data_IF_575757985208
#
_entry.id   IF_575757985208
#
_cell.length_a   1.000
_cell.length_b   1.000
_cell.length_c   1.000
_cell.angle_alpha   90.00
_cell.angle_beta   90.00
_cell.angle_gamma   90.00
#
_symmetry.space_group_name_H-M   'P 1'
#
loop_
_entity.id
_entity.type
_entity.pdbx_description
1 polymer ?
#
# COMPACT_ATOMS: atom_id res chain seq x y z
N UNK A 1 10.70 -22.95 6.52
CA UNK A 1 11.94 -23.00 5.28
C UNK A 1 11.07 -22.95 3.85
N UNK A 2 12.12 -21.67 3.49
CA UNK A 2 11.21 -21.08 1.99
C UNK A 2 11.60 -22.78 1.24
N UNK A 3 11.04 -22.06 -0.28
CA UNK A 3 10.48 -23.02 -1.53
C UNK A 3 11.99 -23.30 -2.09
N UNK A 4 12.63 -21.77 -2.19
CA UNK A 4 13.98 -21.75 -2.49
C UNK A 4 14.79 -22.94 -1.98
N UNK A 5 14.91 -23.12 -0.41
CA UNK A 5 15.69 -24.30 0.49
C UNK A 5 15.72 -25.45 -0.01
N UNK A 6 14.62 -26.17 -0.80
CA UNK A 6 14.03 -27.20 -0.70
C UNK A 6 14.28 -27.33 -2.20
N UNK A 7 14.52 -26.72 -2.70
CA UNK A 7 14.92 -26.75 -4.28
C UNK A 7 16.94 -27.05 -4.14
N UNK A 8 17.27 -26.85 -3.56
CA UNK A 8 18.78 -26.69 -3.45
C UNK A 8 19.26 -27.28 -2.10
N UNK A 9 18.48 -28.61 -1.59
CA UNK A 9 18.59 -29.54 -0.98
C UNK A 9 18.04 -30.44 -1.63
N UNK A 10 17.46 -30.53 -2.99
CA UNK A 10 16.92 -31.34 -3.71
C UNK A 10 18.03 -31.70 -4.66
N UNK A 11 18.64 -30.59 -4.80
CA UNK A 11 19.87 -30.32 -6.02
C UNK A 11 21.24 -31.12 -5.40
N UNK A 12 21.65 -30.95 -4.05
CA UNK A 12 23.05 -31.17 -3.88
C UNK A 12 22.61 -32.79 -3.39
N UNK A 13 21.45 -32.91 -2.81
CA UNK A 13 20.73 -34.75 -2.31
C UNK A 13 20.87 -35.59 -3.71
N UNK A 14 20.68 -34.96 -4.83
CA UNK A 14 20.52 -35.62 -6.32
C UNK A 14 22.04 -35.44 -6.59
N UNK A 15 23.20 -34.40 -6.43
CA UNK A 15 24.59 -34.66 -6.84
C UNK A 15 25.21 -35.52 -5.73
N UNK A 16 24.47 -35.80 -4.75
CA UNK A 16 25.40 -36.75 -4.28
C UNK A 16 24.63 -38.01 -3.87
N UNK A 17 23.58 -38.05 -4.83
CA UNK A 17 23.19 -39.64 -5.07
C UNK A 17 23.82 -40.22 -5.77
N UNK A 18 24.00 -39.04 -7.59
CA UNK A 18 24.13 -39.31 -8.53
C UNK A 18 25.87 -40.21 -8.41
N UNK A 19 26.57 -39.33 -7.35
CA UNK A 19 28.08 -39.65 -6.85
C UNK A 19 28.06 -41.28 -6.41
N UNK A 20 27.30 -41.30 -5.82
CA UNK A 20 26.92 -42.59 -4.57
C UNK A 20 27.00 -43.68 -5.81
N UNK A 21 25.33 -43.76 -6.27
CA UNK A 21 25.05 -44.36 -7.94
C UNK A 21 26.47 -44.86 -8.76
N UNK A 22 26.85 -43.60 -8.99
CA UNK A 22 28.56 -43.61 -10.15
C UNK A 22 29.59 -44.86 -9.23
N UNK A 23 29.71 -44.38 -8.10
CA UNK A 23 30.56 -45.25 -7.04
C UNK A 23 30.01 -47.06 -7.44
N UNK A 24 29.01 -46.83 -6.68
CA UNK A 24 28.20 -48.44 -6.55
C UNK A 24 28.09 -48.85 -8.05
N UNK A 25 27.96 -48.80 -9.03
CA UNK A 25 27.84 -49.01 -10.73
C UNK A 25 29.49 -49.42 -10.79
N UNK A 26 30.76 -48.12 -10.57
CA UNK A 26 31.96 -48.85 -10.81
C UNK A 26 32.29 -50.08 -10.30
N UNK A 27 31.65 -50.39 -8.76
CA UNK A 27 32.25 -51.40 -8.13
C UNK A 27 31.64 -52.63 -8.31
N UNK A 28 30.44 -52.42 -9.20
CA UNK A 28 29.69 -53.65 -9.69
C UNK A 28 30.20 -53.80 -11.12
N UNK A 29 30.36 -53.49 -11.66
CA UNK A 29 31.74 -53.29 -13.57
C UNK A 29 32.94 -54.12 -13.11
N UNK A 30 33.49 -54.25 -12.00
CA UNK A 30 34.94 -54.13 -11.98
C UNK A 30 34.89 -54.48 -10.44
N UNK A 31 33.68 -55.88 -10.62
CA UNK A 31 33.82 -56.91 -9.28
C UNK A 31 34.28 -57.96 -10.00
N UNK A 32 34.59 -58.60 -11.24
CA UNK A 32 35.18 -59.68 -11.78
C UNK A 32 36.45 -59.41 -11.90
N UNK A 33 36.91 -58.22 -11.79
CA UNK A 33 38.51 -58.01 -11.75
C UNK A 33 39.11 -58.18 -10.59
N UNK A 34 38.18 -57.82 -9.24
CA UNK A 34 38.54 -58.16 -7.89
C UNK A 34 38.48 -59.29 -7.54
N UNK A 35 37.64 -60.24 -7.87
CA UNK A 35 37.87 -61.96 -7.64
C UNK A 35 38.54 -62.63 -8.66
N UNK A 36 39.45 -62.19 -9.56
CA UNK A 36 40.26 -63.09 -9.91
C UNK A 36 41.44 -62.71 -9.49
N UNK A 37 42.19 -61.24 -8.66
CA UNK A 37 43.02 -60.91 -8.30
C UNK A 37 43.65 -61.60 -6.29
N UNK A 38 41.78 -62.40 -6.03
CA UNK A 38 41.55 -63.24 -5.01
C UNK A 38 41.90 -64.50 -4.76
N UNK A 39 41.70 -65.01 -6.03
CA UNK A 39 42.15 -66.26 -6.11
C UNK A 39 43.09 -67.01 -6.92
N UNK A 40 43.92 -65.93 -7.07
CA UNK A 40 45.14 -66.21 -6.95
C UNK A 40 46.03 -66.06 -5.87
N UNK A 41 46.05 -67.31 -4.98
CA UNK A 41 46.77 -67.34 -3.61
C UNK A 41 48.73 -67.53 -4.03
N UNK A 42 49.18 -66.77 -2.92
CA UNK A 42 50.57 -66.91 -3.95
C UNK A 42 51.27 -68.51 -4.10
N UNK A 43 52.28 -68.37 -5.61
CA UNK A 43 52.67 -69.51 -5.94
C UNK A 43 52.91 -70.75 -5.27
N UNK A 44 52.70 -72.01 -5.34
CA UNK A 44 52.57 -72.94 -4.26
C UNK A 44 54.76 -73.76 -3.74
N UNK A 45 55.08 -73.15 -4.41
CA UNK A 45 56.63 -72.72 -3.87
C UNK A 45 57.67 -72.76 -2.84
N UNK A 46 56.63 -71.62 -2.30
CA UNK A 46 56.81 -70.85 -0.71
C UNK A 46 56.26 -71.70 0.40
N UNK A 47 56.32 -72.66 0.61
CA UNK A 47 56.31 -72.93 1.87
C UNK A 47 57.33 -73.34 2.77
N UNK A 48 58.05 -72.75 3.59
CA UNK A 48 59.28 -72.81 4.62
C UNK A 48 58.37 -74.36 5.64
N UNK A 49 59.16 -75.13 5.73
CA UNK A 49 58.29 -76.35 6.58
C UNK A 49 58.49 -75.79 8.01
N UNK A 50 57.23 -76.49 8.89
CA UNK A 50 56.92 -75.74 9.84
C UNK A 50 58.13 -75.92 10.83
N UNK A 51 58.28 -75.04 11.74
CA UNK A 51 59.31 -75.15 12.94
C UNK A 51 58.87 -75.89 14.06
N UNK A 52 59.40 -76.78 14.64
CA UNK A 52 58.41 -77.71 16.00
C UNK A 52 58.52 -76.39 16.95
N UNK A 53 57.45 -75.98 17.40
CA UNK A 53 57.42 -75.68 19.08
C UNK A 53 56.48 -74.34 18.58
N UNK A 54 55.81 -73.28 18.10
CA UNK A 54 55.22 -72.19 18.60
C UNK A 54 53.44 -72.52 18.66
N UNK A 55 53.46 -72.56 19.95
CA UNK A 55 51.91 -72.12 19.86
C UNK A 55 51.37 -71.55 19.55
N UNK A 56 49.65 -71.77 19.06
CA UNK A 56 48.66 -71.23 17.83
C UNK A 56 48.93 -69.81 18.51
N UNK A 57 49.26 -68.72 17.54
CA UNK A 57 49.42 -67.41 17.73
C UNK A 57 48.14 -67.08 16.47
N UNK A 58 46.75 -66.62 16.67
CA UNK A 58 46.04 -66.17 15.87
C UNK A 58 46.79 -65.85 15.42
N UNK A 59 46.44 -65.52 14.08
CA UNK A 59 46.81 -64.62 12.59
C UNK A 59 46.49 -62.87 12.37
N UNK A 60 47.11 -62.25 13.08
CA UNK A 60 46.94 -60.99 13.13
C UNK A 60 46.14 -60.40 11.89
N UNK A 61 44.66 -59.61 12.33
CA UNK A 61 44.16 -59.09 11.12
C UNK A 61 45.29 -58.16 10.36
N UNK A 62 45.31 -58.01 9.38
CA UNK A 62 45.92 -57.28 8.10
C UNK A 62 45.30 -56.24 8.53
N UNK A 63 46.40 -54.77 8.63
CA UNK A 63 46.10 -53.62 9.09
C UNK A 63 44.85 -52.94 7.91
N UNK A 64 44.11 -52.72 8.43
CA UNK A 64 43.06 -52.19 7.60
C UNK A 64 43.79 -50.46 6.70
N UNK A 65 44.51 -50.52 6.30
CA UNK A 65 45.26 -49.35 5.08
C UNK A 65 44.08 -48.58 4.49
N UNK A 66 43.76 -47.69 4.86
CA UNK A 66 42.70 -46.68 4.17
C UNK A 66 43.05 -46.69 2.92
N UNK A 67 41.30 -47.59 2.21
CA UNK A 67 42.05 -47.70 0.88
C UNK A 67 40.97 -46.18 0.36
N UNK A 68 42.19 -45.34 -0.79
CA UNK A 68 41.39 -44.56 -0.99
C UNK A 68 40.77 -45.02 -2.14
N UNK A 69 39.29 -44.78 -2.82
CA UNK A 69 38.67 -45.10 -3.56
C UNK A 69 39.23 -44.87 -4.74
N UNK A 70 38.81 -46.09 -5.74
CA UNK A 70 39.55 -45.45 -7.45
C UNK A 70 39.64 -44.19 -8.31
N UNK A 71 40.79 -44.11 -8.43
CA UNK A 71 40.74 -42.62 -9.36
C UNK A 71 39.61 -42.29 -10.25
N UNK A 72 38.93 -43.19 -10.71
CA UNK A 72 38.11 -43.07 -11.78
C UNK A 72 36.10 -42.89 -10.86
N UNK A 73 36.27 -42.98 -9.73
CA UNK A 73 35.12 -42.79 -9.18
C UNK A 73 34.78 -41.35 -8.73
N UNK A 74 36.42 -41.24 -7.96
CA UNK A 74 36.95 -39.80 -7.74
C UNK A 74 36.57 -38.68 -8.68
N UNK A 75 36.84 -38.86 -9.89
CA UNK A 75 36.51 -37.88 -11.11
C UNK A 75 35.37 -37.83 -11.21
N UNK A 76 34.47 -39.15 -11.59
CA UNK A 76 32.76 -38.83 -11.88
C UNK A 76 32.16 -38.26 -10.86
N UNK A 77 32.72 -38.62 -9.55
CA UNK A 77 32.17 -37.53 -8.74
C UNK A 77 32.24 -36.17 -8.24
N UNK A 78 33.66 -35.52 -8.96
CA UNK A 78 34.20 -34.38 -9.02
C UNK A 78 32.77 -33.95 -10.33
N UNK A 79 33.35 -34.51 -11.32
CA UNK A 79 32.33 -33.85 -12.70
C UNK A 79 31.31 -33.36 -11.94
N UNK A 80 30.28 -35.01 -11.40
CA UNK A 80 28.87 -34.56 -11.18
C UNK A 80 28.41 -33.54 -10.53
N UNK A 81 29.72 -33.28 -9.54
CA UNK A 81 29.19 -32.23 -8.12
C UNK A 81 29.55 -30.59 -9.00
N UNK A 82 30.68 -30.77 -10.23
CA UNK A 82 30.61 -29.50 -10.98
C UNK A 82 29.56 -29.44 -11.84
N UNK A 83 29.25 -30.00 -12.22
CA UNK A 83 27.79 -29.80 -12.87
C UNK A 83 26.66 -29.09 -12.55
N UNK A 84 26.33 -30.09 -11.55
CA UNK A 84 25.35 -29.29 -10.15
C UNK A 84 25.45 -28.00 -9.59
N UNK A 85 26.69 -27.81 -9.41
CA UNK A 85 27.29 -26.72 -8.83
C UNK A 85 27.22 -25.31 -10.15
N UNK A 86 27.96 -25.91 -11.32
CA UNK A 86 27.36 -24.77 -11.88
C UNK A 86 26.04 -24.42 -12.76
N UNK A 87 25.08 -25.46 -12.86
CA UNK A 87 23.51 -25.56 -12.52
C UNK A 87 23.16 -24.59 -12.12
N UNK A 88 23.38 -24.77 -10.66
CA UNK A 88 22.57 -24.06 -9.58
C UNK A 88 23.11 -22.42 -9.81
N UNK A 89 24.37 -22.17 -9.79
CA UNK A 89 25.15 -21.56 -9.68
C UNK A 89 24.48 -20.57 -10.91
N UNK A 90 24.02 -21.03 -12.21
CA UNK A 90 23.15 -20.51 -13.29
C UNK A 90 22.00 -20.16 -12.86
N UNK A 91 21.06 -21.32 -12.33
CA UNK A 91 19.62 -20.82 -12.23
C UNK A 91 19.32 -19.59 -10.82
N UNK A 92 20.50 -19.38 -10.28
CA UNK A 92 20.21 -18.68 -8.91
C UNK A 92 20.88 -16.91 -9.97
N UNK A 93 21.85 -17.24 -10.41
CA UNK A 93 22.55 -15.48 -10.51
C UNK A 93 21.81 -15.18 -12.22
N UNK A 94 21.04 -16.19 -12.91
CA UNK A 94 20.16 -15.17 -13.89
C UNK A 94 19.13 -14.43 -12.98
N UNK A 95 18.45 -15.00 -12.53
CA UNK A 95 17.00 -13.80 -12.20
C UNK A 95 17.94 -13.14 -10.99
N UNK A 96 18.87 -13.22 -10.51
CA UNK A 96 19.45 -11.80 -9.42
C UNK A 96 20.08 -10.62 -10.70
N UNK A 97 21.04 -11.20 -11.21
CA UNK A 97 21.04 -10.50 -12.55
C UNK A 97 19.94 -9.28 -13.11
N UNK A 98 18.91 -10.23 -13.24
CA UNK A 98 17.56 -9.63 -14.05
C UNK A 98 17.30 -8.45 -12.73
N UNK A 99 16.86 -8.87 -11.72
CA UNK A 99 16.53 -8.48 -10.26
C UNK A 99 17.29 -6.75 -10.67
N UNK A 100 19.08 -6.92 -10.38
CA UNK A 100 19.87 -5.87 -10.47
C UNK A 100 19.61 -4.80 -11.47
N UNK A 101 19.59 -5.51 -13.30
CA UNK A 101 19.00 -4.60 -14.11
C UNK A 101 17.99 -3.87 -13.82
N UNK A 102 16.87 -4.40 -13.16
CA UNK A 102 15.83 -3.94 -13.36
C UNK A 102 15.68 -2.58 -11.92
N UNK A 103 16.08 -2.97 -10.61
CA UNK A 103 16.37 -2.02 -9.86
C UNK A 103 17.53 -0.80 -10.25
N UNK A 104 18.30 -1.31 -11.33
CA UNK A 104 19.44 0.15 -11.95
C UNK A 104 18.45 0.83 -12.65
N UNK A 105 17.53 0.55 -13.70
CA UNK A 105 16.52 1.11 -14.52
C UNK A 105 15.87 1.88 -13.69
N UNK A 106 14.73 1.05 -12.82
CA UNK A 106 14.01 2.64 -11.86
C UNK A 106 15.04 3.23 -11.49
N UNK A 107 15.69 3.08 -10.38
CA UNK A 107 16.69 4.17 -9.91
C UNK A 107 17.17 4.85 -11.74
N UNK A 108 17.55 4.74 -12.49
CA UNK A 108 17.25 5.22 -13.45
C UNK A 108 15.96 6.53 -13.90
N UNK A 109 15.11 6.14 -13.12
CA UNK A 109 13.82 6.67 -13.03
C UNK A 109 12.75 5.72 -14.65
N UNK A 110 13.17 4.59 -15.03
CA UNK A 110 12.61 3.96 -15.64
C UNK A 110 11.64 2.54 -14.93
N UNK A 111 10.19 2.97 -14.79
CA UNK A 111 9.43 2.29 -13.99
C UNK A 111 8.56 1.07 -14.71
N UNK A 112 8.90 1.17 -15.96
CA UNK A 112 8.16 0.33 -16.97
C UNK A 112 8.53 -0.79 -16.70
N UNK A 113 9.50 -1.27 -16.15
CA UNK A 113 10.44 -2.38 -16.26
C UNK A 113 9.36 -3.64 -15.34
N UNK A 114 9.29 -4.74 -15.87
CA UNK A 114 8.91 -5.49 -15.38
C UNK A 114 9.10 -6.66 -15.14
N UNK A 115 9.38 -7.43 -13.80
CA UNK A 115 10.23 -8.65 -13.79
C UNK A 115 9.27 -9.59 -13.49
N UNK A 116 8.47 -9.83 -12.73
CA UNK A 116 7.33 -10.64 -12.66
C UNK A 116 6.72 -11.91 -14.10
N UNK A 117 6.94 -11.29 -15.26
CA UNK A 117 6.97 -12.04 -16.64
C UNK A 117 8.03 -12.41 -16.49
N UNK A 118 9.27 -11.83 -16.29
CA UNK A 118 10.48 -12.72 -16.81
C UNK A 118 10.66 -13.86 -16.10
N UNK A 119 10.65 -13.94 -15.07
CA UNK A 119 10.86 -14.79 -14.11
C UNK A 119 10.26 -16.37 -14.53
N UNK A 120 8.85 -16.34 -15.49
CA UNK A 120 8.36 -17.40 -16.16
C UNK A 120 7.44 -17.80 -15.21
N UNK A 121 7.28 -19.71 -15.22
CA UNK A 121 6.69 -20.70 -14.61
C UNK A 121 7.37 -20.90 -12.63
N UNK A 122 8.40 -19.84 -12.71
CA UNK A 122 8.90 -20.21 -11.41
C UNK A 122 8.21 -19.83 -10.24
N UNK A 123 8.45 -20.82 -9.11
CA UNK A 123 7.34 -20.44 -7.83
C UNK A 123 8.36 -20.68 -6.69
N UNK A 124 9.37 -19.85 -6.81
CA UNK A 124 9.82 -19.83 -5.47
C UNK A 124 10.47 -18.06 -4.70
N UNK A 125 11.32 -18.23 -3.95
CA UNK A 125 11.07 -16.75 -3.21
C UNK A 125 11.66 -15.63 -3.66
N UNK A 126 12.43 -15.92 -5.16
CA UNK A 126 12.82 -14.93 -6.18
C UNK A 126 11.82 -14.74 -7.18
N UNK A 127 11.03 -15.61 -7.83
CA UNK A 127 9.29 -14.86 -8.16
C UNK A 127 8.82 -14.31 -7.24
N UNK A 128 8.51 -14.18 -6.09
CA UNK A 128 7.79 -13.24 -5.03
C UNK A 128 8.52 -11.84 -5.12
N UNK A 129 9.62 -12.00 -5.19
CA UNK A 129 10.73 -10.63 -5.07
C UNK A 129 10.12 -9.83 -6.11
N UNK A 130 9.96 -10.96 -7.49
CA UNK A 130 9.63 -10.33 -8.58
C UNK A 130 8.86 -9.49 -9.23
N UNK A 131 7.55 -10.00 -8.15
CA UNK A 131 6.01 -9.29 -8.18
C UNK A 131 6.42 -8.69 -7.07
N UNK A 132 6.77 -7.98 -5.87
CA UNK A 132 7.31 -7.29 -4.76
C UNK A 132 7.69 -5.85 -5.60
N UNK A 133 8.88 -6.47 -6.33
CA UNK A 133 9.26 -5.33 -6.98
C UNK A 133 8.34 -4.42 -8.28
N UNK A 134 7.54 -5.47 -9.11
CA UNK A 134 6.65 -4.86 -9.95
C UNK A 134 5.55 -4.17 -9.44
N UNK A 135 5.06 -4.44 -7.96
CA UNK A 135 3.79 -3.61 -6.73
C UNK A 135 4.73 -2.45 -6.49
N UNK A 136 5.82 -2.81 -6.02
CA UNK A 136 6.70 -1.46 -5.79
C UNK A 136 6.76 -0.24 -6.65
N UNK A 137 7.22 -0.87 -8.12
CA UNK A 137 7.38 -0.05 -9.11
C UNK A 137 6.30 0.73 -9.69
N UNK A 138 5.15 -0.27 -9.85
CA UNK A 138 3.93 0.24 -10.07
C UNK A 138 3.21 1.78 -8.85
N UNK A 139 3.15 1.03 -7.84
CA UNK A 139 2.84 2.25 -6.54
C UNK A 139 3.70 3.75 -7.28
N UNK A 140 5.34 3.33 -7.57
CA UNK A 140 5.85 4.57 -7.46
C UNK A 140 5.43 5.21 -8.88
N UNK A 141 5.45 4.87 -9.93
CA UNK A 141 4.89 5.13 -11.37
C UNK A 141 3.36 5.80 -11.20
N UNK A 142 2.88 5.30 -10.34
CA UNK A 142 1.26 5.90 -10.23
C UNK A 142 1.42 7.04 -9.36
N UNK A 143 2.46 7.21 -8.27
CA UNK A 143 2.86 8.23 -7.64
C UNK A 143 3.57 9.62 -7.96
N UNK A 144 4.23 9.04 -9.03
CA UNK A 144 4.77 10.31 -10.12
C UNK A 144 4.46 10.68 -11.06
N UNK A 145 3.44 10.13 -11.72
CA UNK A 145 2.34 10.20 -12.39
C UNK A 145 1.14 11.51 -12.08
N UNK A 146 0.64 10.82 -10.48
CA UNK A 146 -0.27 11.68 -9.66
C UNK A 146 0.27 12.81 -9.46
N UNK A 147 1.78 13.35 -9.68
CA UNK A 147 2.28 14.63 -8.86
C UNK A 147 2.60 14.96 -9.92
N UNK A 148 3.23 14.35 -11.38
CA UNK A 148 3.22 15.47 -12.36
C UNK A 148 1.85 16.14 -13.03
N UNK A 149 0.85 15.29 -13.43
CA UNK A 149 -0.62 15.70 -13.66
C UNK A 149 -1.38 16.84 -12.39
N UNK A 150 -0.93 16.78 -11.09
CA UNK A 150 -1.23 17.34 -10.08
C UNK A 150 -0.42 18.79 -10.31
N UNK A 151 1.20 19.12 -10.84
CA UNK A 151 1.64 19.78 -11.32
C UNK A 151 1.00 20.71 -12.46
N UNK A 152 0.85 19.93 -13.50
CA UNK A 152 0.29 20.39 -14.76
C UNK A 152 -1.20 21.17 -14.72
N UNK A 153 -2.04 20.69 -13.52
CA UNK A 153 -3.37 21.15 -13.16
C UNK A 153 -2.82 22.61 -12.53
N UNK A 154 -2.26 22.58 -11.96
CA UNK A 154 -1.90 23.94 -10.85
C UNK A 154 -1.32 24.81 -11.78
N UNK A 155 -0.70 24.41 -13.13
CA UNK A 155 -0.35 25.75 -13.41
C UNK A 155 -0.99 26.24 -14.60
N UNK A 156 -1.94 25.25 -15.27
CA UNK A 156 -3.41 25.96 -15.92
C UNK A 156 -4.40 26.53 -15.04
N UNK A 157 -4.33 25.97 -13.73
CA UNK A 157 -5.45 26.74 -12.63
C UNK A 157 -4.56 28.08 -12.73
N UNK A 158 -3.41 28.33 -12.03
CA UNK A 158 -3.09 30.14 -11.53
C UNK A 158 -3.07 30.65 -13.06
N UNK A 159 -2.92 30.13 -14.19
CA UNK A 159 -2.55 31.22 -15.92
C UNK A 159 -3.82 31.56 -15.94
N UNK A 160 -4.88 31.15 -15.59
CA UNK A 160 -6.34 31.53 -15.98
C UNK A 160 -6.13 33.48 -14.68
N UNK A 161 -6.36 32.90 -13.55
CA UNK A 161 -6.72 33.96 -12.80
C UNK A 161 -5.45 35.03 -13.08
N UNK A 162 -4.18 34.15 -13.17
CA UNK A 162 -3.31 35.48 -13.64
C UNK A 162 -3.44 36.42 -15.07
N UNK A 163 -4.15 35.92 -16.03
CA UNK A 163 -4.21 36.38 -17.20
C UNK A 163 -5.36 37.51 -17.31
N UNK A 164 -6.77 36.87 -15.89
CA UNK A 164 -7.42 38.33 -15.47
C UNK A 164 -7.18 39.34 -14.88
N UNK A 165 -6.74 38.62 -13.82
CA UNK A 165 -5.42 40.07 -13.48
C UNK A 165 -4.92 41.05 -14.02
N UNK A 166 -4.12 40.94 -14.84
CA UNK A 166 -3.56 41.21 -16.32
C UNK A 166 -4.10 42.16 -16.78
N UNK A 167 -5.50 41.58 -17.09
CA UNK A 167 -6.14 42.33 -18.21
C UNK A 167 -6.98 43.46 -17.30
N UNK A 168 -7.31 42.99 -15.44
CA UNK A 168 -8.13 43.90 -15.06
C UNK A 168 -6.84 45.17 -14.87
N UNK A 169 -5.32 44.86 -14.54
CA UNK A 169 -5.20 45.92 -14.35
C UNK A 169 -4.28 46.84 -16.10
N UNK A 170 -4.36 46.13 -17.00
CA UNK A 170 -4.59 46.63 -17.91
C UNK A 170 -5.96 47.40 -18.50
N UNK A 171 -6.75 47.15 -17.95
CA UNK A 171 -7.71 48.42 -17.72
C UNK A 171 -7.95 49.52 -16.68
N UNK A 172 -7.53 49.18 -15.74
CA UNK A 172 -7.02 50.60 -14.84
C UNK A 172 -6.43 51.74 -15.42
N UNK A 173 -5.79 50.75 -15.74
CA UNK A 173 -4.32 51.95 -16.99
C UNK A 173 -4.85 52.42 -17.69
N UNK A 174 -5.91 52.36 -18.79
CA UNK A 174 -6.34 52.60 -19.84
C UNK A 174 -7.44 53.72 -19.89
N UNK A 175 -8.40 52.87 -18.64
CA UNK A 175 -9.97 53.72 -18.30
C UNK A 175 -9.92 54.33 -16.74
N UNK A 176 -9.49 55.27 -16.52
CA UNK A 176 -9.50 55.71 -15.16
C UNK A 176 -10.85 55.88 -14.64
N UNK A 177 -11.92 56.17 -15.12
CA UNK A 177 -13.30 56.00 -14.85
C UNK A 177 -14.03 54.87 -13.80
N UNK A 178 -12.98 53.70 -15.02
CA UNK A 178 -13.23 52.41 -14.16
C UNK A 178 -12.55 52.20 -13.43
N UNK A 179 -11.58 52.60 -13.05
CA UNK A 179 -10.47 52.30 -11.67
C UNK A 179 -10.90 51.22 -10.15
N UNK A 180 -12.33 51.66 -10.06
CA UNK A 180 -12.82 50.73 -8.88
C UNK A 180 -13.29 49.90 -9.12
N UNK A 181 -14.02 49.15 -9.88
CA UNK A 181 -14.09 48.01 -10.68
C UNK A 181 -13.40 47.22 -11.18
N UNK A 182 -11.82 47.53 -11.30
CA UNK A 182 -10.60 47.07 -11.80
C UNK A 182 -9.76 46.81 -10.17
N UNK A 183 -10.05 47.37 -9.51
CA UNK A 183 -9.49 46.96 -8.18
C UNK A 183 -10.12 46.22 -7.73
N UNK A 184 -11.72 46.27 -7.74
CA UNK A 184 -12.57 45.03 -7.33
C UNK A 184 -11.99 43.78 -7.90
N UNK A 185 -11.94 43.87 -8.90
CA UNK A 185 -11.69 42.81 -10.30
C UNK A 185 -10.34 41.36 -9.28
N UNK A 186 -9.15 43.02 -9.10
CA UNK A 186 -7.94 42.28 -8.93
C UNK A 186 -8.07 41.93 -7.31
N UNK A 187 -8.76 42.21 -6.70
CA UNK A 187 -8.78 41.82 -5.14
C UNK A 187 -9.23 40.45 -4.94
N UNK A 188 -10.39 40.63 -5.74
CA UNK A 188 -11.12 38.86 -6.07
C UNK A 188 -10.71 38.16 -6.76
N UNK A 189 -9.46 38.59 -7.65
CA UNK A 189 -8.86 37.30 -8.14
C UNK A 189 -7.62 37.27 -7.61
N UNK A 190 -7.36 38.00 -6.58
CA UNK A 190 -6.18 37.92 -5.28
C UNK A 190 -6.73 36.91 -4.51
N UNK A 191 -7.88 36.98 -3.94
CA UNK A 191 -8.51 35.95 -2.80
C UNK A 191 -8.40 34.65 -3.10
N UNK A 192 -8.88 34.68 -4.69
CA UNK A 192 -9.13 32.85 -5.38
C UNK A 192 -7.96 32.77 -5.35
N UNK A 193 -6.90 33.40 -5.57
CA UNK A 193 -5.47 32.52 -5.73
C UNK A 193 -4.91 32.24 -4.32
N UNK A 194 -4.97 33.23 -3.67
CA UNK A 194 -4.71 32.90 -2.05
C UNK A 194 -5.18 31.45 -1.77
N UNK A 195 -6.73 31.35 -1.45
CA UNK A 195 -7.61 30.38 -1.47
C UNK A 195 -7.01 29.22 -2.02
N UNK A 196 -6.85 29.14 -3.48
CA UNK A 196 -6.54 27.91 -3.98
C UNK A 196 -4.89 27.45 -3.68
N UNK A 197 -3.93 28.36 -3.48
CA UNK A 197 -2.68 28.28 -3.10
C UNK A 197 -2.85 27.39 -1.34
N UNK A 198 -4.11 27.91 -0.68
CA UNK A 198 -3.96 27.41 0.33
C UNK A 198 -4.89 25.88 0.66
N UNK A 199 -5.64 25.34 -0.69
CA UNK A 199 -5.81 24.39 -0.81
C UNK A 199 -4.63 23.32 -0.94
N UNK A 200 -3.82 23.97 -2.02
CA UNK A 200 -2.94 22.86 -2.14
C UNK A 200 -2.06 22.79 -1.24
N UNK A 201 -1.76 23.68 -0.79
CA UNK A 201 -0.80 23.25 0.72
C UNK A 201 -1.43 22.01 1.68
N UNK A 202 -2.43 22.72 1.62
CA UNK A 202 -3.44 21.17 2.85
C UNK A 202 -3.32 20.20 2.11
N UNK A 203 -3.58 19.82 0.63
CA UNK A 203 -3.65 18.33 0.04
C UNK A 203 -2.02 18.22 -0.08
N UNK A 204 -1.00 18.88 -0.14
CA UNK A 204 0.19 18.74 -0.43
C UNK A 204 0.88 17.94 0.91
N UNK A 205 0.55 18.69 2.24
CA UNK A 205 0.75 18.36 4.08
C UNK A 205 0.19 16.84 3.83
N UNK A 206 -1.24 16.55 3.40
CA UNK A 206 -1.92 15.23 3.12
C UNK A 206 -0.86 13.94 3.02
N UNK A 207 -0.58 14.74 1.43
CA UNK A 207 0.09 13.23 0.75
C UNK A 207 1.38 13.41 1.00
N UNK A 208 2.35 14.05 2.14
CA UNK A 208 3.48 14.17 2.06
C UNK A 208 3.59 12.96 3.97
N UNK A 209 1.59 12.80 4.06
CA UNK A 209 1.89 12.24 5.51
C UNK A 209 2.07 12.98 6.60
N UNK A 210 2.16 13.56 6.71
CA UNK A 210 2.21 15.09 7.96
C UNK A 210 0.85 15.03 8.63
N UNK A 211 1.45 13.67 9.74
CA UNK A 211 -0.25 13.52 10.40
C UNK A 211 0.38 14.55 11.47
N UNK A 212 -0.84 15.53 11.50
CA UNK A 212 -1.20 15.97 12.29
C UNK A 212 -1.72 16.11 13.30
N UNK A 213 -1.38 16.18 14.98
CA UNK A 213 -1.94 15.60 16.38
C UNK A 213 -3.23 15.42 16.22
N UNK A 214 -3.76 14.16 16.43
CA UNK A 214 -5.01 13.67 17.18
C UNK A 214 -5.34 14.42 17.90
N UNK A 215 -6.46 14.76 18.37
CA UNK A 215 -6.94 15.06 19.45
C UNK A 215 -8.59 14.87 20.21
N UNK A 216 -9.16 14.85 20.95
CA UNK A 216 -10.76 14.49 21.21
C UNK A 216 -11.40 15.33 20.85
N UNK A 217 -12.23 15.46 20.19
CA UNK A 217 -13.09 17.11 19.41
C UNK A 217 -14.74 16.15 19.79
N UNK A 218 -15.45 17.40 20.56
CA UNK A 218 -16.82 17.55 20.31
C UNK A 218 -17.49 17.82 19.13
N UNK A 219 -18.15 16.46 18.31
CA UNK A 219 -18.36 16.69 16.68
C UNK A 219 -19.79 17.67 16.39
N UNK A 220 -20.79 17.83 17.71
CA UNK A 220 -21.79 18.58 18.04
C UNK A 220 -21.23 20.23 17.86
N UNK A 221 -20.27 20.38 18.74
CA UNK A 221 -19.63 21.61 18.58
C UNK A 221 -19.15 22.28 17.16
N UNK A 222 -18.31 21.11 16.68
CA UNK A 222 -17.48 21.95 15.54
C UNK A 222 -18.81 21.39 13.97
N UNK A 223 -19.60 20.59 14.48
CA UNK A 223 -21.12 20.79 13.38
C UNK A 223 -21.61 22.09 13.61
N UNK A 224 -21.51 22.36 15.05
CA UNK A 224 -22.67 23.72 15.36
C UNK A 224 -22.06 24.61 14.72
N UNK A 225 -20.78 24.78 14.45
CA UNK A 225 -19.74 26.08 13.85
C UNK A 225 -20.06 26.10 12.16
N UNK A 226 -19.99 25.15 11.78
CA UNK A 226 -19.84 24.93 10.37
C UNK A 226 -21.44 25.07 9.93
N UNK A 227 -22.48 24.56 10.97
CA UNK A 227 -23.72 25.09 10.20
C UNK A 227 -24.38 26.06 10.20
N UNK A 228 -23.49 27.43 11.56
CA UNK A 228 -23.75 28.76 11.27
C UNK A 228 -23.19 29.64 10.33
N UNK A 229 -22.02 29.03 9.82
CA UNK A 229 -21.49 29.61 8.43
C UNK A 229 -22.05 29.52 7.04
N UNK A 230 -22.41 27.68 7.02
CA UNK A 230 -23.61 27.12 6.09
C UNK A 230 -24.64 28.18 5.90
N UNK A 231 -25.83 28.28 7.02
CA UNK A 231 -26.75 28.87 6.94
C UNK A 231 -26.47 30.54 6.47
N UNK A 232 -25.44 30.65 6.64
CA UNK A 232 -25.26 32.69 6.42
C UNK A 232 -25.09 32.52 4.78
N UNK A 233 -24.34 31.63 4.42
CA UNK A 233 -23.72 31.63 2.82
C UNK A 233 -25.81 31.20 1.86
N UNK A 234 -25.85 30.17 2.52
CA UNK A 234 -26.85 30.11 2.00
C UNK A 234 -28.13 30.89 1.97
N UNK A 235 -28.83 31.56 3.02
CA UNK A 235 -29.31 32.74 3.17
C UNK A 235 -29.55 33.53 2.01
N UNK A 236 -28.31 34.16 0.76
CA UNK A 236 -28.18 35.26 0.08
C UNK A 236 -28.72 34.05 -1.33
N UNK A 237 -29.52 32.95 -1.24
CA UNK A 237 -29.34 32.26 -1.96
C UNK A 237 -30.69 31.32 -2.06
N UNK A 238 -31.49 31.92 -0.48
CA UNK A 238 -32.87 30.85 -0.19
C UNK A 238 -32.72 29.76 -0.07
N UNK A 239 -31.39 29.01 0.03
CA UNK A 239 -31.33 27.99 0.34
C UNK A 239 -31.60 27.21 2.03
N UNK A 240 -32.21 26.31 2.45
CA UNK A 240 -32.26 26.06 3.71
C UNK A 240 -31.69 24.59 4.16
N UNK A 241 -30.86 25.14 5.21
CA UNK A 241 -29.74 23.93 5.68
C UNK A 241 -30.31 23.25 7.12
N UNK A 242 -30.77 22.26 6.81
CA UNK A 242 -31.65 21.23 7.74
C UNK A 242 -30.07 20.31 8.52
N UNK A 243 -29.91 20.05 9.67
CA UNK A 243 -28.84 19.48 10.20
C UNK A 243 -29.81 18.51 11.21
N UNK A 244 -29.74 16.99 11.58
CA UNK A 244 -30.36 16.09 12.13
C UNK A 244 -29.02 15.47 13.06
N UNK A 245 -28.64 16.00 14.18
CA UNK A 245 -27.63 15.93 15.37
C UNK A 245 -28.16 15.61 16.38
N UNK A 246 -27.94 14.93 17.21
CA UNK A 246 -28.28 14.79 18.65
C UNK A 246 -27.57 13.27 19.09
N UNK A 247 -26.73 13.19 19.13
CA UNK A 247 -26.26 11.74 19.22
C UNK A 247 -24.65 12.13 20.47
N UNK A 248 -24.24 13.61 20.82
CA UNK A 248 -23.21 13.88 21.56
C UNK A 248 -21.79 13.00 21.43
N UNK A 249 -21.64 13.31 20.32
CA UNK A 249 -20.10 12.26 19.82
C UNK A 249 -19.07 12.66 19.60
N UNK A 250 -17.84 11.99 20.24
CA UNK A 250 -16.55 12.39 20.44
C UNK A 250 -15.30 11.57 19.50
N UNK A 251 -14.90 12.53 18.95
CA UNK A 251 -13.63 11.51 17.63
C UNK A 251 -12.57 12.52 17.62
N UNK A 252 -11.99 11.03 17.21
CA UNK A 252 -10.03 11.62 17.50
C UNK A 252 -9.72 12.09 16.46
N UNK A 253 -9.75 13.27 16.06
CA UNK A 253 -9.20 13.75 14.65
C UNK A 253 -8.17 14.99 14.75
N UNK A 254 -7.42 15.47 13.47
CA UNK A 254 -7.63 16.78 13.80
C UNK A 254 -8.38 17.45 13.58
N UNK A 255 -8.97 18.64 14.37
CA UNK A 255 -10.06 19.65 14.03
C UNK A 255 -10.11 20.36 13.49
N UNK A 256 -8.77 21.06 12.79
CA UNK A 256 -8.97 22.02 11.60
C UNK A 256 -9.32 21.43 10.42
N UNK A 257 -8.32 20.02 10.22
CA UNK A 257 -8.33 19.22 9.28
C UNK A 257 -9.62 18.07 8.84
N UNK A 258 -10.94 18.26 10.24
CA UNK A 258 -12.09 17.56 9.71
C UNK A 258 -12.99 18.41 9.41
N UNK A 259 -12.87 19.77 10.55
CA UNK A 259 -13.84 21.04 9.66
C UNK A 259 -13.78 21.19 8.53
N UNK A 260 -12.25 21.00 8.16
CA UNK A 260 -12.24 21.53 6.87
C UNK A 260 -12.77 20.43 5.34
N UNK A 261 -12.58 19.07 5.65
CA UNK A 261 -13.22 18.29 5.23
C UNK A 261 -14.66 18.74 5.22
N UNK A 262 -15.12 18.41 6.07
CA UNK A 262 -16.88 18.63 6.24
C UNK A 262 -17.70 19.78 5.47
N UNK A 263 -17.21 21.09 5.99
CA UNK A 263 -16.74 22.42 4.99
C UNK A 263 -16.73 22.28 3.38
N UNK A 264 -15.67 21.41 3.06
CA UNK A 264 -15.50 21.33 1.61
C UNK A 264 -16.85 20.43 1.25
N UNK A 265 -17.25 19.46 2.03
CA UNK A 265 -18.49 18.88 1.49
C UNK A 265 -19.91 19.52 1.53
N UNK A 266 -19.79 20.37 2.66
CA UNK A 266 -21.09 21.57 3.07
C UNK A 266 -21.38 22.14 1.92
N UNK A 267 -20.05 22.91 1.66
CA UNK A 267 -19.74 24.36 0.11
C UNK A 267 -19.95 23.34 -1.06
N UNK A 268 -19.99 22.31 -1.43
CA UNK A 268 -20.46 21.96 -2.39
C UNK A 268 -22.16 21.59 -2.39
N UNK A 269 -22.35 20.87 -1.53
CA UNK A 269 -23.66 20.66 -1.40
C UNK A 269 -24.52 22.43 -1.59
N UNK A 270 -24.03 23.20 -1.08
CA UNK A 270 -25.01 25.03 -1.38
C UNK A 270 -24.43 24.94 -2.35
N UNK A 271 -23.33 24.85 -3.19
CA UNK A 271 -23.31 25.13 -4.69
C UNK A 271 -24.00 24.59 -5.63
N UNK A 272 -24.33 23.58 -5.58
CA UNK A 272 -24.83 22.60 -6.74
C UNK A 272 -26.54 22.17 -6.28
N UNK A 273 -27.01 23.21 -4.92
CA UNK A 273 -28.67 23.08 -4.71
C UNK A 273 -29.02 24.42 -5.50
N UNK A 274 -30.28 23.84 -6.15
CA UNK A 274 -31.07 24.98 -6.75
C UNK A 274 -31.16 26.06 -5.75
N UNK A 275 -31.73 27.28 -6.42
CA UNK A 275 -32.54 28.67 -5.51
C UNK A 275 -33.41 28.02 -4.74
N UNK A 276 -33.58 27.73 -3.69
CA UNK A 276 -34.93 27.58 -2.95
C UNK A 276 -34.68 25.77 -2.64
N UNK A 277 -33.40 25.82 -2.72
CA UNK A 277 -33.09 24.04 -2.58
C UNK A 277 -33.34 23.93 -0.91
N UNK A 278 -32.69 22.33 -0.50
CA UNK A 278 -32.72 21.93 0.94
C UNK A 278 -31.68 21.03 0.54
N UNK A 279 -30.58 21.35 2.10
CA UNK A 279 -29.44 20.98 1.81
C UNK A 279 -29.56 20.02 3.56
N UNK A 280 -29.15 18.79 3.54
CA UNK A 280 -29.25 18.19 5.03
C UNK A 280 -28.20 17.59 5.59
N UNK A 281 -27.53 17.92 6.72
CA UNK A 281 -26.82 17.29 7.41
C UNK A 281 -27.39 15.77 8.32
N UNK A 282 -27.14 15.11 8.21
CA UNK A 282 -27.19 13.78 9.12
C UNK A 282 -26.07 13.07 10.00
N UNK A 283 -25.70 13.24 11.25
CA UNK A 283 -25.14 12.62 12.01
C UNK A 283 -25.45 11.62 12.69
N UNK A 284 -24.91 10.37 12.22
CA UNK A 284 -25.41 8.90 13.21
C UNK A 284 -24.48 8.13 13.30
N UNK A 285 -24.44 7.48 14.93
CA UNK A 285 -23.47 6.34 15.18
C UNK A 285 -23.87 5.17 14.52
N UNK A 286 -22.52 3.88 13.97
CA UNK A 286 -23.43 3.35 12.98
C UNK A 286 -22.73 1.85 13.88
N UNK A 287 -23.34 0.83 14.57
CA UNK A 287 -23.05 0.01 15.25
C UNK A 287 -21.92 -1.08 14.78
N UNK A 288 -20.65 -0.82 15.09
CA UNK A 288 -19.66 -1.85 14.82
C UNK A 288 -18.80 -0.72 13.16
N UNK A 289 -19.46 0.32 12.26
CA UNK A 289 -18.51 1.10 11.44
C UNK A 289 -17.71 2.51 12.47
N UNK A 290 -18.56 2.89 13.46
CA UNK A 290 -18.62 4.49 13.46
C UNK A 290 -19.00 5.33 13.70
N UNK A 291 -18.68 6.46 13.41
CA UNK A 291 -19.87 7.46 13.26
C UNK A 291 -19.67 7.91 11.64
N UNK A 292 -20.83 8.35 11.01
CA UNK A 292 -21.00 8.61 10.09
C UNK A 292 -21.73 9.89 9.80
N UNK A 293 -21.05 10.79 9.00
CA UNK A 293 -21.80 12.31 8.38
C UNK A 293 -22.48 11.74 7.15
N UNK A 294 -23.25 12.57 7.19
CA UNK A 294 -24.24 12.13 5.69
C UNK A 294 -24.52 13.61 5.36
N UNK A 295 -24.15 14.29 4.09
CA UNK A 295 -24.14 15.54 3.45
C UNK A 295 -25.65 14.90 2.24
N UNK A 296 -26.26 15.80 1.82
CA UNK A 296 -27.33 15.61 0.86
C UNK A 296 -27.72 16.83 0.17
N UNK A 297 -28.00 16.85 -1.06
CA UNK A 297 -28.08 18.32 -1.47
C UNK A 297 -29.57 17.83 -2.71
N UNK A 298 -29.75 18.26 -3.45
CA UNK A 298 -31.24 18.96 -4.45
C UNK A 298 -30.47 19.73 -5.69
N UNK A 299 -29.32 18.80 -6.08
CA UNK A 299 -28.56 19.46 -7.35
C UNK A 299 -28.71 18.41 -8.35
N UNK A 300 -28.26 18.27 -9.36
CA UNK A 300 -28.72 17.40 -10.70
C UNK A 300 -27.90 16.12 -10.75
N UNK A 301 -27.38 15.58 -9.61
CA UNK A 301 -26.56 14.90 -9.02
C UNK A 301 -25.17 14.76 -10.05
N UNK A 302 -24.58 13.57 -10.18
CA UNK A 302 -23.41 12.77 -11.05
C UNK A 302 -23.69 11.85 -11.56
N UNK A 303 -22.99 11.86 -13.50
CA UNK A 303 -23.32 10.54 -13.35
C UNK A 303 -22.65 9.42 -12.85
N UNK A 304 -23.02 8.05 -13.64
CA UNK A 304 -22.48 7.45 -12.39
C UNK A 304 -20.86 6.84 -12.91
N UNK A 305 -20.90 7.17 -13.84
CA UNK A 305 -18.87 7.38 -14.65
C UNK A 305 -17.86 8.27 -13.88
N UNK A 306 -18.86 9.50 -12.99
CA UNK A 306 -18.04 10.52 -12.68
C UNK A 306 -17.72 10.00 -11.39
N UNK A 307 -19.06 9.27 -10.33
CA UNK A 307 -19.25 9.21 -8.72
C UNK A 307 -17.96 8.70 -8.21
N UNK A 308 -16.91 8.46 -8.77
CA UNK A 308 -15.62 8.28 -7.77
C UNK A 308 -14.72 9.05 -8.84
N UNK A 309 -14.46 9.80 -9.74
CA UNK A 309 -14.20 11.19 -10.02
C UNK A 309 -13.55 11.83 -9.52
N UNK A 310 -15.22 12.67 -8.49
CA UNK A 310 -15.38 13.93 -7.96
C UNK A 310 -14.53 13.57 -6.78
N UNK A 311 -13.90 13.24 -6.53
CA UNK A 311 -12.76 13.10 -5.68
C UNK A 311 -11.75 12.88 -5.80
N UNK A 312 -11.14 13.22 -7.30
CA UNK A 312 -9.90 13.46 -7.80
C UNK A 312 -9.86 15.23 -7.77
N UNK A 313 -8.57 15.17 -7.43
CA UNK A 313 -8.18 16.20 -7.55
C UNK A 313 -7.98 17.52 -8.69
N UNK A 314 -8.50 18.47 -9.06
CA UNK A 314 -8.68 19.30 -10.33
C UNK A 314 -10.42 18.86 -10.97
N UNK A 315 -10.76 17.92 -10.83
CA UNK A 315 -11.68 17.01 -11.34
C UNK A 315 -13.36 17.87 -10.98
N UNK A 316 -13.70 18.60 -12.37
CA UNK A 316 -14.90 18.83 -12.79
C UNK A 316 -15.77 18.35 -13.47
N UNK A 317 -16.43 18.12 -13.31
CA UNK A 317 -18.43 17.97 -13.77
C UNK A 317 -18.75 19.26 -15.23
N UNK A 318 -19.25 18.30 -15.88
CA UNK A 318 -20.11 19.41 -16.81
C UNK A 318 -20.99 20.35 -16.06
N UNK A 319 -20.38 21.88 -16.99
CA UNK A 319 -21.53 22.39 -16.25
C UNK A 319 -20.92 23.76 -14.67
N UNK A 320 -19.89 22.77 -14.26
CA UNK A 320 -19.38 23.02 -12.75
C UNK A 320 -18.78 24.63 -13.03
N UNK A 321 -19.58 25.47 -12.28
CA UNK A 321 -19.82 26.97 -12.22
C UNK A 321 -17.70 26.99 -11.39
N UNK A 322 -17.86 28.03 -10.74
CA UNK A 322 -16.56 28.91 -9.96
C UNK A 322 -15.95 27.56 -8.85
N UNK A 323 -14.76 27.03 -8.91
CA UNK A 323 -14.24 26.53 -7.63
C UNK A 323 -13.33 25.75 -8.43
N UNK A 324 -11.94 25.49 -7.50
CA UNK A 324 -10.95 24.32 -8.43
C UNK A 324 -10.91 22.70 -8.34
N UNK A 325 -11.80 22.42 -7.82
CA UNK A 325 -12.16 20.90 -7.98
C UNK A 325 -11.15 20.20 -6.75
N UNK A 326 -10.56 20.92 -6.05
CA UNK A 326 -9.40 20.46 -4.70
C UNK A 326 -10.77 20.12 -3.56
N UNK A 327 -12.01 20.52 -3.50
CA UNK A 327 -12.22 20.10 -2.25
C UNK A 327 -12.79 19.08 -1.97
N UNK A 328 -13.62 18.41 -2.89
CA UNK A 328 -13.99 16.81 -2.36
C UNK A 328 -12.14 16.00 -2.49
N UNK A 329 -11.28 15.64 -2.89
CA UNK A 329 -10.22 15.31 -3.12
C UNK A 329 -9.44 15.88 -1.21
N UNK A 330 -9.49 16.72 -0.83
CA UNK A 330 -8.99 17.59 0.69
C UNK A 330 -9.87 16.29 1.41
N UNK A 331 -11.33 16.58 1.44
CA UNK A 331 -12.09 15.93 2.25
C UNK A 331 -11.77 13.85 2.06
N UNK A 332 -11.39 13.37 0.89
CA UNK A 332 -11.32 12.32 1.04
C UNK A 332 -9.58 12.12 1.52
N UNK A 333 -8.74 13.18 0.73
CA UNK A 333 -7.82 12.68 2.21
C UNK A 333 -7.78 12.61 3.80
N UNK A 334 -8.24 13.83 3.98
CA UNK A 334 -8.84 14.10 5.84
C UNK A 334 -9.00 12.60 6.04
N UNK A 335 -10.03 12.04 5.25
CA UNK A 335 -10.77 10.84 5.81
C UNK A 335 -9.71 9.52 5.87
N UNK A 336 -9.04 9.29 4.72
CA UNK A 336 -8.08 8.17 4.71
C UNK A 336 -7.21 8.75 5.87
N UNK A 337 -6.42 10.10 6.20
CA UNK A 337 -5.42 9.74 7.14
C UNK A 337 -6.28 9.49 8.31
N UNK A 338 -7.51 9.59 8.81
CA UNK A 338 -8.38 8.92 9.85
C UNK A 338 -8.32 7.16 10.02
N UNK A 339 -7.96 7.07 9.07
CA UNK A 339 -8.69 5.80 8.45
C UNK A 339 -10.10 5.30 8.17
N UNK A 340 -10.85 6.69 7.69
CA UNK A 340 -12.26 6.85 7.24
C UNK A 340 -12.23 6.25 5.90
N UNK A 341 -13.27 6.56 5.48
CA UNK A 341 -14.08 6.72 4.38
C UNK A 341 -15.21 7.60 3.61
N UNK A 342 -14.71 7.81 2.57
CA UNK A 342 -16.13 9.00 1.91
C UNK A 342 -16.35 8.37 0.52
N UNK A 343 -17.49 8.96 0.35
CA UNK A 343 -17.82 8.11 -1.16
C UNK A 343 -19.32 8.48 -1.21
N UNK A 344 -19.44 9.11 -2.64
CA UNK A 344 -21.24 9.57 -3.20
C UNK A 344 -22.09 8.64 -4.10
N UNK A 345 -22.97 8.93 -3.63
CA UNK A 345 -24.50 8.70 -4.79
C UNK A 345 -25.27 9.33 -4.88
N UNK A 346 -25.90 8.91 -6.11
CA UNK A 346 -27.44 10.02 -6.62
C UNK A 346 -28.55 9.49 -5.81
N UNK A 347 -29.11 10.71 -5.09
CA UNK A 347 -30.21 10.24 -3.98
C UNK A 347 -31.27 9.87 -5.71
N UNK A 348 -32.33 8.91 -5.26
CA UNK A 348 -33.74 8.34 -6.09
C UNK A 348 -34.39 9.72 -6.41
N UNK A 349 -34.58 10.88 -6.03
CA UNK A 349 -35.25 11.93 -5.92
C UNK A 349 -34.62 12.94 -6.07
N UNK A 350 -33.31 12.69 -7.09
CA UNK A 350 -32.44 13.48 -7.60
C UNK A 350 -31.74 14.36 -6.78
N UNK A 351 -30.55 15.04 -6.88
CA UNK A 351 -29.18 15.28 -6.22
C UNK A 351 -27.95 14.40 -5.85
N UNK A 352 -27.34 14.75 -4.79
CA UNK A 352 -26.52 14.05 -4.28
C UNK A 352 -25.60 13.80 -2.99
N UNK A 353 -25.74 12.33 -2.57
CA UNK A 353 -25.41 12.28 -0.87
C UNK A 353 -23.97 11.76 -0.59
N UNK A 354 -23.16 12.47 -0.24
CA UNK A 354 -21.72 12.54 0.48
C UNK A 354 -21.60 11.79 1.24
N UNK A 355 -21.25 10.74 2.12
CA UNK A 355 -20.82 9.99 3.08
C UNK A 355 -19.71 10.13 3.44
N UNK A 356 -19.37 10.74 4.77
CA UNK A 356 -18.08 10.44 5.40
C UNK A 356 -18.28 9.75 6.08
N UNK A 357 -17.56 8.48 6.41
CA UNK A 357 -17.60 7.23 7.38
C UNK A 357 -16.00 7.56 8.39
N UNK A 358 -16.03 7.06 9.59
CA UNK A 358 -14.88 7.13 10.54
C UNK A 358 -14.79 6.12 11.11
N UNK A 359 -13.77 5.67 11.66
CA UNK A 359 -13.93 4.15 12.25
C UNK A 359 -14.42 4.00 13.70
N UNK A 360 -14.92 3.36 14.61
CA UNK A 360 -14.93 2.84 15.62
C UNK A 360 -13.97 3.29 16.83
N UNK A 361 -12.72 3.26 16.22
CA UNK A 361 -11.26 3.62 16.84
C UNK A 361 -11.03 5.23 17.02
N UNK A 362 -11.73 6.14 15.96
CA UNK A 362 -11.71 7.45 15.92
C UNK A 362 -13.13 8.04 16.55
N UNK A 363 -13.89 7.39 17.59
CA UNK A 363 -15.14 7.95 17.97
C UNK A 363 -15.21 7.34 19.33
N UNK A 364 -15.76 7.89 19.93
CA UNK A 364 -16.13 7.55 21.78
C UNK A 364 -17.34 7.93 22.11
N UNK A 365 -18.71 6.67 22.17
CA UNK A 365 -20.06 7.56 22.77
C UNK A 365 -19.58 8.34 24.16
N UNK A 366 -20.51 9.31 24.39
CA UNK A 366 -19.89 9.76 25.50
C UNK A 366 -20.95 9.12 27.05
N UNK A 367 -21.94 7.96 26.48
CA UNK A 367 -22.69 7.18 27.46
C UNK A 367 -21.43 6.17 27.60
N UNK A 368 -20.59 5.69 26.89
CA UNK A 368 -19.45 4.72 27.38
C UNK A 368 -18.73 5.22 28.98
N UNK A 369 -18.86 6.26 29.69
CA UNK A 369 -18.06 6.81 29.92
C UNK A 369 -18.94 6.53 31.52
N UNK A 370 -20.41 6.17 31.67
CA UNK A 370 -21.10 6.14 32.45
C UNK A 370 -21.31 5.09 33.22
N UNK A 371 -20.58 3.79 33.31
CA UNK A 371 -21.31 2.75 33.54
C UNK A 371 -20.80 2.93 34.82
N UNK A 372 -21.91 3.15 35.84
CA UNK A 372 -21.93 2.85 37.21
C UNK A 372 -21.23 2.07 37.84
N UNK A 373 -19.94 2.00 38.79
CA UNK A 373 -19.57 1.04 38.90
C UNK A 373 -20.23 -0.12 39.89
N UNK A 374 -20.54 -1.51 39.58
CA UNK A 374 -21.02 -2.47 40.26
C UNK A 374 -21.43 -2.17 41.84
N UNK A 375 -22.62 -1.91 42.22
CA UNK A 375 -22.60 -1.42 43.74
C UNK A 375 -22.52 -3.76 44.47
N UNK A 376 -21.38 -3.08 45.23
CA UNK A 376 -20.78 -4.38 45.49
C UNK A 376 -22.61 -4.79 46.21
N UNK A 377 -23.60 -5.29 46.70
CA UNK A 377 -24.36 -5.60 47.33
C UNK A 377 -24.05 -6.27 48.49
N UNK A 378 -23.49 -6.00 49.47
CA UNK A 378 -23.53 -6.87 50.98
C UNK A 378 -24.54 -7.85 50.74
N UNK A 379 -24.63 -9.14 50.53
CA UNK A 379 -25.28 -9.72 51.31
C UNK A 379 -25.44 -10.06 52.48
N UNK A 380 -26.50 -9.01 53.51
CA UNK A 380 -26.38 -9.68 54.95
C UNK A 380 -27.51 -11.06 55.20
N UNK A 381 -26.14 -11.57 55.86
CA UNK A 381 -26.83 -13.23 56.06
C UNK A 381 -27.62 -12.73 57.11
N UNK A 382 -29.38 -12.52 57.85
CA UNK A 382 -29.56 -13.31 58.73
C UNK A 382 -29.99 -14.36 59.44
N UNK A 383 -28.95 -15.01 60.15
CA UNK A 383 -29.80 -16.13 60.96
C UNK A 383 -28.23 -17.26 61.51
N UNK A 384 -28.59 -17.35 63.04
CA UNK A 384 -27.94 -18.07 63.89
C UNK A 384 -26.23 -17.50 64.27
#
# INVERSE_FOLDING_TARGET
MGRLFWKFFLFVWLAQLAGALGTGLFFWFDRDRFETHIAAGPPPEFRPPPLPGDGHRPPHPPPHGLRLPPLPVLFCGLLASLFCAAGLAWYIAKPIRQLRGAFDAAAAGNLDVRIGESMGKRRDELADLGHDFDRMSGHLRALMDGQRRLLHDVSHELRSPLARLHAAIGLARQQPARLEDSLQRIEREGERMNRLVGELLTLSRLEAGVSAPLELLDLDELIGDLLEDARFEAASRGITVNCQNGLNLQVRANGELLHRAIENVLRNALRFSPLGGLVTLVVSASAGTGCQIVIEDQGPGVSPEELEKIFTPFFRGEGSGAGYGLGLAIARRVLLAVNGKIYAENRPEGGLRVVLEMPVNAWLPDSAQRLPAPTGGCIDNPDT
#
